data_IF_033673365806
#
_entry.id   IF_033673365806
#
_cell.length_a   1.000
_cell.length_b   1.000
_cell.length_c   1.000
_cell.angle_alpha   90.00
_cell.angle_beta   90.00
_cell.angle_gamma   90.00
#
_symmetry.space_group_name_H-M   'P 1'
#
loop_
_entity.id
_entity.type
_entity.pdbx_description
1 polymer ?
#
# COMPACT_ATOMS: atom_id res chain seq x y z
N UNK A 1 -24.09 -6.76 30.19
CA UNK A 1 -23.40 -6.04 29.45
C UNK A 1 -21.95 -6.91 28.91
N UNK A 2 -22.17 -7.18 27.53
CA UNK A 2 -21.26 -8.10 27.20
C UNK A 2 -20.18 -7.46 26.54
N UNK A 3 -18.90 -7.49 27.28
CA UNK A 3 -17.57 -7.23 26.53
C UNK A 3 -17.56 -7.94 25.15
N UNK A 4 -17.50 -7.16 24.08
CA UNK A 4 -17.16 -7.55 22.62
C UNK A 4 -15.77 -7.90 22.62
N UNK A 5 -15.39 -9.05 23.01
CA UNK A 5 -13.88 -9.17 22.32
C UNK A 5 -14.20 -9.53 21.04
N UNK A 6 -13.31 -8.60 20.40
CA UNK A 6 -13.49 -8.83 18.60
C UNK A 6 -12.28 -7.95 18.16
N UNK A 7 -11.42 -8.57 17.19
CA UNK A 7 -10.68 -8.27 16.35
C UNK A 7 -8.73 -8.46 16.99
N UNK A 8 -8.54 -9.10 17.64
CA UNK A 8 -7.19 -9.18 17.47
C UNK A 8 -6.85 -10.23 17.16
N UNK A 9 -7.40 -11.22 16.37
CA UNK A 9 -7.17 -12.79 16.44
C UNK A 9 -7.21 -12.72 14.58
N UNK A 10 -6.28 -11.87 13.69
CA UNK A 10 -6.16 -12.33 12.27
C UNK A 10 -4.37 -11.93 12.16
N UNK A 11 -3.66 -12.69 13.09
CA UNK A 11 -1.87 -11.91 12.80
C UNK A 11 -1.70 -13.23 13.17
N UNK A 12 -1.87 -14.66 13.72
CA UNK A 12 -1.28 -15.60 13.55
C UNK A 12 -1.91 -17.14 13.55
N UNK A 13 -2.35 -17.59 12.11
CA UNK A 13 -2.85 -18.43 11.97
C UNK A 13 -2.42 -18.74 10.75
N UNK A 14 -1.80 -19.92 10.65
CA UNK A 14 -0.85 -20.43 9.68
C UNK A 14 -1.37 -20.01 8.00
N UNK A 15 -1.31 -19.39 7.51
CA UNK A 15 -1.16 -19.80 5.50
C UNK A 15 -0.12 -19.71 5.27
N UNK A 16 1.03 -20.00 4.30
CA UNK A 16 1.35 -19.39 3.89
C UNK A 16 2.15 -17.85 3.37
N UNK A 17 3.41 -17.69 3.87
CA UNK A 17 3.50 -16.16 4.15
C UNK A 17 3.83 -15.43 2.03
N UNK A 18 2.56 -15.07 1.62
CA UNK A 18 2.20 -14.31 0.45
C UNK A 18 2.76 -13.23 0.89
N UNK A 19 3.93 -12.77 1.02
CA UNK A 19 4.75 -11.46 1.56
C UNK A 19 3.96 -10.47 0.96
N UNK A 20 4.04 -9.43 2.03
CA UNK A 20 3.64 -8.29 1.98
C UNK A 20 4.47 -7.58 0.72
N UNK A 21 4.07 -7.34 -0.25
CA UNK A 21 5.39 -7.12 -1.70
C UNK A 21 5.34 -5.64 -1.39
N UNK A 22 6.75 -4.74 -1.26
CA UNK A 22 6.83 -3.78 -1.19
C UNK A 22 6.85 -3.28 -2.46
N UNK A 23 6.67 -2.19 -3.31
CA UNK A 23 6.55 -2.09 -4.68
C UNK A 23 5.93 -0.66 -5.15
N UNK A 24 5.90 -1.04 -6.68
CA UNK A 24 4.28 -0.06 -7.36
C UNK A 24 2.92 -0.91 -7.46
N UNK A 25 2.54 0.06 -7.38
CA UNK A 25 0.87 -0.58 -7.86
C UNK A 25 0.22 0.73 -8.70
N UNK A 26 -0.89 0.06 -9.34
CA UNK A 26 -1.46 1.22 -10.38
C UNK A 26 -2.68 1.36 -9.46
N UNK A 27 -3.03 2.59 -8.61
CA UNK A 27 -4.87 2.64 -8.15
C UNK A 27 -5.50 3.54 -9.19
N UNK A 28 -6.99 2.59 -9.35
CA UNK A 28 -7.97 3.09 -9.85
C UNK A 28 -8.88 4.10 -9.40
N UNK A 29 -10.06 3.78 -9.47
CA UNK A 29 -10.97 4.76 -8.85
C UNK A 29 -11.01 3.78 -7.07
N UNK A 30 -11.39 5.03 -6.40
CA UNK A 30 -12.04 4.34 -4.89
C UNK A 30 -11.26 2.94 -4.24
N UNK A 31 -10.17 3.08 -3.55
CA UNK A 31 -9.11 1.99 -3.03
C UNK A 31 -9.42 0.58 -3.54
N UNK A 32 -9.35 0.94 -4.97
CA UNK A 32 -9.20 -0.19 -6.06
C UNK A 32 -7.62 -0.33 -6.77
N UNK A 33 -7.23 -1.65 -7.38
CA UNK A 33 -6.06 -1.42 -7.54
C UNK A 33 -5.86 -2.24 -8.62
N UNK A 34 -5.27 -1.91 -10.23
CA UNK A 34 -4.58 -2.49 -10.95
C UNK A 34 -4.40 -4.47 -10.44
N UNK A 35 -5.09 -5.20 -10.60
CA UNK A 35 -4.32 -7.21 -10.41
C UNK A 35 -5.05 -7.46 -12.01
N UNK A 36 -4.83 -6.87 -13.11
CA UNK A 36 -4.42 -7.81 -14.56
C UNK A 36 -5.82 -7.36 -15.54
N UNK A 37 -5.68 -8.15 -16.41
CA UNK A 37 -7.01 -8.00 -17.64
C UNK A 37 -7.19 -9.52 -17.41
N UNK A 38 -8.57 -9.68 -17.76
CA UNK A 38 -9.08 -11.07 -17.72
C UNK A 38 -10.37 -11.03 -18.42
N UNK A 39 -10.88 -11.71 -20.20
CA UNK A 39 -11.50 -11.95 -20.73
C UNK A 39 -11.40 -10.55 -21.17
N UNK A 40 -10.59 -9.55 -21.68
CA UNK A 40 -10.55 -8.52 -22.13
C UNK A 40 -10.87 -6.89 -21.04
N UNK A 41 -11.24 -7.14 -20.39
CA UNK A 41 -11.54 -6.90 -18.82
C UNK A 41 -10.72 -6.62 -17.74
N UNK A 42 -10.12 -5.20 -17.26
CA UNK A 42 -9.77 -4.72 -16.42
C UNK A 42 -10.42 -4.97 -15.27
N UNK A 43 -9.04 -5.94 -14.49
CA UNK A 43 -9.70 -6.29 -13.14
C UNK A 43 -9.12 -5.61 -11.33
N UNK A 44 -10.05 -5.00 -10.76
CA UNK A 44 -9.45 -4.55 -9.89
C UNK A 44 -9.64 -5.01 -8.12
N UNK A 45 -8.53 -5.04 -7.60
CA UNK A 45 -8.55 -5.81 -6.59
C UNK A 45 -8.37 -4.52 -5.18
N UNK A 46 -8.52 -4.65 -3.72
CA UNK A 46 -8.21 -4.13 -2.90
C UNK A 46 -6.54 -4.25 -2.79
N UNK A 47 -5.70 -3.34 -2.19
CA UNK A 47 -4.35 -3.51 -2.02
C UNK A 47 -3.79 -4.71 -1.88
N UNK A 48 -4.06 -5.79 -0.97
CA UNK A 48 -3.59 -7.46 -0.88
C UNK A 48 -3.61 -7.70 -2.04
N UNK A 49 -4.89 -7.58 -3.23
CA UNK A 49 -4.81 -8.54 -3.95
C UNK A 49 -4.36 -7.39 -5.33
N UNK A 50 -3.62 -6.55 -5.07
CA UNK A 50 -3.36 -5.59 -6.20
C UNK A 50 -2.15 -6.61 -6.93
N UNK A 51 -1.82 -6.17 -8.25
CA UNK A 51 -0.57 -6.51 -9.13
C UNK A 51 0.33 -5.32 -8.63
N UNK A 52 1.51 -5.87 -7.97
CA UNK A 52 2.72 -5.33 -7.83
C UNK A 52 4.22 -5.37 -8.81
N UNK A 53 4.75 -4.03 -9.30
CA UNK A 53 5.85 -3.91 -10.03
C UNK A 53 6.86 -3.65 -8.98
N UNK A 54 7.95 -4.36 -9.08
CA UNK A 54 9.01 -3.89 -8.94
C UNK A 54 9.33 -2.69 -8.64
N UNK A 55 9.45 -2.18 -10.07
CA UNK A 55 9.79 -0.93 -10.44
C UNK A 55 8.67 0.38 -11.00
N UNK A 56 8.78 1.62 -10.17
CA UNK A 56 8.32 2.52 -11.18
C UNK A 56 7.60 3.00 -12.85
N UNK A 57 9.25 2.27 -13.27
CA UNK A 57 8.80 2.22 -15.01
C UNK A 57 8.25 0.85 -15.52
N UNK A 58 8.37 -0.35 -14.48
CA UNK A 58 7.63 -1.21 -15.37
C UNK A 58 6.13 -0.99 -14.88
N UNK A 59 5.24 -0.24 -13.74
CA UNK A 59 3.98 -0.01 -13.53
C UNK A 59 4.00 1.27 -14.60
N UNK A 60 4.46 2.29 -15.14
CA UNK A 60 4.04 2.97 -16.12
C UNK A 60 3.97 2.16 -17.15
N UNK A 61 5.01 1.53 -17.88
CA UNK A 61 4.74 0.47 -19.29
C UNK A 61 3.35 0.17 -19.21
N UNK A 62 3.29 -0.35 -17.87
CA UNK A 62 2.02 -1.32 -18.09
C UNK A 62 0.95 -0.20 -18.19
N UNK A 63 0.95 0.52 -17.18
CA UNK A 63 -0.21 1.47 -17.69
C UNK A 63 -0.37 1.92 -19.11
N UNK A 64 0.27 2.45 -20.23
CA UNK A 64 0.37 2.43 -21.63
C UNK A 64 0.15 1.76 -22.40
N UNK A 65 0.83 0.37 -21.77
CA UNK A 65 0.46 -0.71 -22.89
C UNK A 65 -0.91 -1.34 -22.72
N UNK A 66 -1.08 -1.64 -21.40
CA UNK A 66 -2.51 -2.71 -21.18
C UNK A 66 -3.83 -1.39 -20.83
N UNK A 67 -3.41 -0.22 -19.93
CA UNK A 67 -4.35 0.47 -19.45
C UNK A 67 -4.56 1.91 -20.48
N UNK A 68 -4.39 2.00 -21.86
CA UNK A 68 -3.85 2.79 -22.78
C UNK A 68 -5.26 3.25 -23.65
N UNK A 69 -6.25 2.82 -22.97
CA UNK A 69 -7.73 4.14 -23.19
C UNK A 69 -7.71 5.24 -22.69
N UNK A 70 -8.42 5.88 -24.70
CA UNK A 70 -8.24 7.17 -24.38
C UNK A 70 -9.25 7.63 -22.76
N UNK A 71 -8.53 9.20 -22.42
CA UNK A 71 -9.13 9.85 -21.19
C UNK A 71 -9.41 9.10 -20.06
N UNK A 72 -8.53 7.40 -19.57
CA UNK A 72 -7.93 7.11 -18.54
C UNK A 72 -7.40 7.66 -17.50
N UNK A 73 -7.48 7.90 -16.30
CA UNK A 73 -6.89 8.40 -15.01
C UNK A 73 -6.79 7.27 -14.42
N UNK A 74 -5.47 6.87 -13.93
CA UNK A 74 -4.78 6.48 -13.35
C UNK A 74 -3.60 6.91 -12.32
N UNK A 75 -3.43 6.07 -11.23
CA UNK A 75 -2.61 6.73 -9.80
C UNK A 75 -1.71 5.85 -9.71
N UNK A 76 0.07 6.24 -9.74
CA UNK A 76 0.66 5.39 -9.04
C UNK A 76 1.32 5.71 -7.78
N UNK A 77 0.98 4.08 -7.03
CA UNK A 77 1.31 4.62 -5.16
C UNK A 77 2.81 3.63 -5.82
N UNK A 78 3.35 3.81 -4.38
CA UNK A 78 4.65 2.74 -4.12
C UNK A 78 4.17 2.66 -2.36
N UNK A 79 4.13 1.49 -2.89
CA UNK A 79 3.90 0.60 -1.31
C UNK A 79 5.07 0.24 -0.54
N UNK A 80 5.05 0.41 0.45
CA UNK A 80 6.17 0.07 1.52
C UNK A 80 5.65 0.93 2.97
N UNK A 81 6.83 0.25 4.16
CA UNK A 81 6.55 0.17 5.75
C UNK A 81 6.57 1.49 5.60
N UNK A 82 5.62 1.79 6.61
CA UNK A 82 5.78 3.45 7.22
C UNK A 82 5.44 3.09 8.65
N UNK A 83 5.70 4.33 9.37
CA UNK A 83 5.10 4.73 10.80
C UNK A 83 4.07 4.86 11.17
N UNK A 84 2.99 4.64 11.66
CA UNK A 84 1.65 5.29 11.76
C UNK A 84 1.21 5.20 13.13
N UNK A 85 1.02 6.69 13.48
CA UNK A 85 0.28 6.66 14.85
C UNK A 85 -0.92 5.38 15.49
N UNK A 86 -0.33 4.68 16.87
CA UNK A 86 -1.13 3.85 17.21
C UNK A 86 -2.38 4.18 17.62
N UNK A 87 -2.99 5.76 17.94
CA UNK A 87 -4.25 5.68 18.13
C UNK A 87 -4.87 6.31 17.39
N UNK A 88 -4.45 6.21 15.90
CA UNK A 88 -5.32 6.91 14.91
C UNK A 88 -6.06 5.35 14.55
N UNK A 89 -7.20 6.22 14.97
CA UNK A 89 -8.89 5.73 14.48
C UNK A 89 -8.80 5.40 12.99
N UNK A 90 -9.71 4.61 12.10
CA UNK A 90 -9.33 4.62 11.04
C UNK A 90 -9.88 5.26 10.20
N UNK A 91 -9.73 6.14 9.88
CA UNK A 91 -10.13 8.18 9.06
C UNK A 91 -9.06 8.68 8.79
N UNK A 92 -8.33 8.26 9.35
CA UNK A 92 -6.82 8.81 9.25
C UNK A 92 -5.68 8.56 9.69
N UNK A 93 -4.90 7.63 8.99
CA UNK A 93 -3.32 7.75 9.56
C UNK A 93 -2.30 8.59 9.34
N UNK A 94 -2.25 9.24 10.42
CA UNK A 94 -1.14 9.85 10.66
C UNK A 94 0.31 9.13 10.69
N UNK A 95 0.99 9.30 9.55
CA UNK A 95 2.53 8.61 9.75
C UNK A 95 3.39 9.42 10.48
N UNK A 96 4.16 9.17 11.27
CA UNK A 96 5.49 9.56 12.21
C UNK A 96 6.55 10.21 10.70
N UNK A 97 6.88 11.31 10.87
CA UNK A 97 7.85 12.14 9.64
C UNK A 97 9.33 12.53 10.62
N UNK A 98 10.28 12.34 9.61
CA UNK A 98 11.41 12.98 10.29
C UNK A 98 12.17 14.17 9.27
N UNK A 99 12.36 15.13 9.49
CA UNK A 99 12.51 15.96 8.68
C UNK A 99 11.74 16.70 7.59
N UNK A 100 10.29 16.31 8.67
CA UNK A 100 8.73 16.63 7.60
C UNK A 100 8.63 15.66 6.56
N UNK A 101 9.08 14.20 6.19
CA UNK A 101 9.13 13.49 5.87
C UNK A 101 7.96 11.92 5.75
N UNK A 102 7.53 11.71 5.65
CA UNK A 102 6.89 10.31 6.18
C UNK A 102 7.84 9.52 5.72
N UNK A 103 8.12 8.16 6.65
CA UNK A 103 9.44 7.19 7.00
C UNK A 103 8.75 5.99 5.79
N UNK A 104 9.88 5.61 5.09
CA UNK A 104 9.82 4.47 4.04
C UNK A 104 10.50 3.32 4.14
N UNK A 105 10.28 2.41 4.07
CA UNK A 105 11.22 1.23 4.38
C UNK A 105 10.60 0.07 3.46
N UNK A 106 11.75 -0.54 2.85
CA UNK A 106 11.22 -1.72 1.90
C UNK A 106 11.15 -3.12 2.10
N UNK A 107 11.48 -2.73 3.93
CA UNK A 107 11.65 -3.94 4.61
C UNK A 107 10.21 -3.78 6.01
N UNK A 108 9.32 -5.42 6.69
CA UNK A 108 8.78 -5.08 7.64
C UNK A 108 10.14 -4.66 8.46
N UNK A 109 11.15 -5.60 8.51
CA UNK A 109 12.82 -6.04 9.64
C UNK A 109 13.13 -4.62 9.65
N UNK A 110 13.39 -3.67 8.49
CA UNK A 110 14.32 -2.35 8.76
C UNK A 110 12.63 -1.35 9.41
N UNK A 111 12.02 -1.45 9.17
CA UNK A 111 10.55 -0.55 9.84
C UNK A 111 10.75 -0.55 11.56
N UNK A 112 10.73 -2.12 11.74
CA UNK A 112 11.04 -2.43 13.27
C UNK A 112 12.38 -2.09 13.59
N UNK A 113 13.10 -2.44 13.30
CA UNK A 113 15.01 -1.54 13.80
C UNK A 113 14.47 -0.49 14.07
N UNK A 114 14.25 0.34 13.26
CA UNK A 114 14.43 1.90 13.00
C UNK A 114 13.24 2.19 14.30
N UNK A 115 12.21 1.74 14.82
CA UNK A 115 11.06 1.77 15.23
C UNK A 115 11.57 1.41 16.89
N UNK A 116 12.55 0.63 16.82
CA UNK A 116 13.28 0.38 18.45
C UNK A 116 14.07 0.86 19.00
N UNK A 117 15.05 1.32 17.88
CA UNK A 117 15.71 1.91 18.01
C UNK A 117 16.15 3.65 18.34
N UNK A 118 14.50 4.03 18.09
CA UNK A 118 14.49 5.39 18.41
C UNK A 118 13.35 5.32 19.57
N UNK A 119 12.65 3.82 20.45
CA UNK A 119 11.68 3.52 21.06
C UNK A 119 10.18 4.44 20.88
N UNK A 120 10.04 4.38 19.30
CA UNK A 120 8.81 5.00 19.21
C UNK A 120 7.72 3.56 18.88
N UNK A 121 8.20 1.79 19.77
CA UNK A 121 6.98 1.19 19.49
C UNK A 121 5.56 1.56 20.19
N UNK A 122 5.60 2.80 21.18
CA UNK A 122 4.85 2.79 22.49
C UNK A 122 3.39 3.44 21.95
N UNK A 123 4.05 4.33 20.90
CA UNK A 123 3.12 5.64 19.98
C UNK A 123 3.06 5.43 18.67
N UNK A 124 3.93 4.82 18.03
CA UNK A 124 3.43 4.23 16.75
C UNK A 124 3.55 3.06 16.16
N UNK A 125 3.10 2.12 15.09
CA UNK A 125 3.20 1.05 14.95
C UNK A 125 3.38 0.89 13.51
N UNK A 126 4.37 -0.24 12.82
CA UNK A 126 4.41 -0.52 12.06
C UNK A 126 3.60 -1.19 10.59
N UNK A 127 3.16 -0.07 9.51
CA UNK A 127 2.09 -0.61 8.71
C UNK A 127 2.55 -0.77 7.49
N UNK A 128 1.90 -1.12 6.24
CA UNK A 128 1.67 -1.27 5.01
C UNK A 128 1.60 -0.14 4.34
N UNK A 129 2.04 0.98 3.69
CA UNK A 129 1.00 2.33 3.02
C UNK A 129 1.50 2.32 1.50
N UNK A 130 0.14 2.54 1.08
CA UNK A 130 0.66 2.97 -0.34
C UNK A 130 0.29 4.68 -0.72
N UNK A 131 1.52 5.21 -0.85
CA UNK A 131 2.14 6.57 -1.29
C UNK A 131 2.16 6.92 -2.58
N UNK A 132 0.77 8.03 -2.87
CA UNK A 132 0.84 8.08 -4.26
C UNK A 132 1.79 9.18 -4.26
N UNK A 133 2.30 8.76 -5.78
CA UNK A 133 3.53 9.52 -6.17
C UNK A 133 3.03 9.86 -7.79
N UNK A 134 2.48 9.68 -8.64
CA UNK A 134 2.01 10.00 -9.45
C UNK A 134 0.86 10.02 -10.15
N UNK A 135 0.42 10.82 -10.56
CA UNK A 135 -1.30 10.71 -11.69
C UNK A 135 -0.89 10.60 -13.26
N UNK A 136 -1.15 9.79 -13.78
CA UNK A 136 -0.87 9.57 -15.38
C UNK A 136 -2.44 9.50 -16.04
N UNK A 137 -2.35 10.31 -16.85
CA UNK A 137 -3.52 10.98 -17.83
C UNK A 137 -3.07 10.45 -18.78
N UNK A 138 -4.10 9.82 -19.62
CA UNK A 138 -3.82 8.67 -20.98
C UNK A 138 -5.04 9.85 -22.37
N UNK A 139 -3.97 10.50 -23.00
CA UNK A 139 -4.43 11.51 -23.80
C UNK A 139 -5.45 10.44 -24.79
N UNK A 140 -6.43 11.51 -25.33
CA UNK A 140 -7.57 11.06 -26.01
C UNK A 140 -7.07 10.99 -28.21
#
# INVERSE_FOLDING_TARGET
>A
MRKRKCGKEWLLRGRTFLGWQTGYVIGMESHRYYAGVQAGKIRCRPLWGARYFATRKQAEQTVYRTLGYAGMQVQLFHVCYTLVEAETLEQRWKLYREGGRPLKFLTYREALRYQKERDLYKDYTVELYAFREKEIRLAA
#
